data_IF_716117376871
#
_entry.id   IF_716117376871
#
_cell.length_a   1.000
_cell.length_b   1.000
_cell.length_c   1.000
_cell.angle_alpha   90.00
_cell.angle_beta   90.00
_cell.angle_gamma   90.00
#
_symmetry.space_group_name_H-M   'P 1'
#
loop_
_entity.id
_entity.type
_entity.pdbx_description
1 polymer ?
#
# COMPACT_ATOMS: atom_id res chain seq x y z
N UNK A 1 -33.07 -3.51 -24.58
CA UNK A 1 -32.13 -4.63 -24.62
C UNK A 1 -31.42 -4.24 -23.21
N UNK A 2 -31.49 -5.25 -22.60
CA UNK A 2 -30.76 -4.86 -21.20
C UNK A 2 -29.11 -5.09 -21.45
N UNK A 3 -28.25 -4.63 -21.17
CA UNK A 3 -26.95 -4.59 -21.00
C UNK A 3 -26.89 -6.05 -20.37
N UNK A 4 -26.58 -7.15 -20.40
CA UNK A 4 -26.14 -7.67 -19.78
C UNK A 4 -24.44 -7.51 -19.03
N UNK A 5 -24.67 -7.22 -17.71
CA UNK A 5 -22.76 -6.32 -16.98
C UNK A 5 -22.99 -8.27 -16.82
N UNK A 6 -21.70 -8.57 -18.11
CA UNK A 6 -21.04 -9.52 -17.97
C UNK A 6 -20.18 -9.28 -16.43
N UNK A 7 -20.51 -9.65 -15.37
CA UNK A 7 -20.35 -9.38 -14.41
C UNK A 7 -19.06 -10.25 -14.13
N UNK A 8 -17.85 -10.65 -14.44
CA UNK A 8 -17.01 -11.46 -13.88
C UNK A 8 -17.21 -11.85 -12.11
N UNK A 9 -17.44 -13.14 -11.87
CA UNK A 9 -17.44 -13.22 -10.65
C UNK A 9 -16.26 -13.99 -10.25
N UNK A 10 -15.42 -13.38 -10.37
CA UNK A 10 -13.83 -13.92 -10.13
C UNK A 10 -13.29 -12.87 -9.94
N UNK A 11 -12.73 -12.45 -8.97
CA UNK A 11 -11.67 -11.44 -8.82
C UNK A 11 -9.85 -11.68 -8.86
N UNK A 12 -9.25 -11.67 -9.76
CA UNK A 12 -7.81 -11.91 -9.42
C UNK A 12 -7.20 -10.71 -9.39
N UNK A 13 -6.11 -11.01 -8.37
CA UNK A 13 -4.71 -9.94 -8.08
C UNK A 13 -3.75 -10.59 -8.69
N UNK A 14 -2.54 -9.85 -9.27
CA UNK A 14 -1.97 -10.27 -9.24
C UNK A 14 -0.42 -9.38 -8.98
N UNK A 15 0.54 -9.65 -7.70
CA UNK A 15 1.41 -9.21 -6.99
C UNK A 15 2.70 -9.33 -7.45
N UNK A 16 3.33 -8.37 -7.79
CA UNK A 16 4.31 -8.09 -8.43
C UNK A 16 5.50 -7.94 -6.76
N UNK A 17 6.91 -8.73 -6.73
CA UNK A 17 7.54 -8.42 -5.62
C UNK A 17 6.83 -9.31 -4.47
N UNK A 18 7.77 -10.20 -4.12
CA UNK A 18 7.70 -11.17 -3.02
C UNK A 18 8.13 -10.79 -1.66
N UNK A 19 9.00 -9.76 -1.37
CA UNK A 19 9.64 -8.77 -0.25
C UNK A 19 8.50 -9.06 0.87
N UNK A 20 8.92 -8.76 1.90
CA UNK A 20 8.08 -8.55 3.23
C UNK A 20 6.61 -7.65 3.33
N UNK A 21 7.00 -7.07 2.22
CA UNK A 21 5.78 -6.02 2.41
C UNK A 21 4.63 -6.64 1.18
N UNK A 22 4.97 -6.98 0.37
CA UNK A 22 4.27 -7.67 -0.75
C UNK A 22 3.59 -9.17 -0.06
N UNK A 23 4.72 -10.10 0.76
CA UNK A 23 4.13 -11.26 1.28
C UNK A 23 2.92 -11.13 2.48
N UNK A 24 3.21 -9.96 3.32
CA UNK A 24 2.56 -9.80 4.21
C UNK A 24 0.79 -9.13 3.33
N UNK A 25 0.79 -8.47 2.42
CA UNK A 25 -0.10 -7.96 1.96
C UNK A 25 -1.12 -9.21 1.24
N UNK A 26 -0.31 -10.53 0.70
CA UNK A 26 -1.33 -11.41 0.37
C UNK A 26 -1.97 -11.92 1.30
N UNK A 27 -1.00 -12.10 2.79
CA UNK A 27 -1.79 -12.72 4.32
C UNK A 27 -2.70 -11.95 4.03
N UNK A 28 -2.60 -10.42 4.41
CA UNK A 28 -3.62 -9.57 4.41
C UNK A 28 -4.71 -9.76 3.43
N UNK A 29 -4.55 -9.98 2.32
CA UNK A 29 -5.59 -10.47 1.03
C UNK A 29 -6.57 -12.13 1.66
N UNK A 30 -5.71 -12.98 1.95
CA UNK A 30 -6.44 -14.43 2.65
C UNK A 30 -7.11 -13.99 3.60
N UNK A 31 -6.21 -13.47 4.77
CA UNK A 31 -7.06 -13.23 6.16
C UNK A 31 -8.67 -12.37 6.55
N UNK A 32 -9.10 -11.15 5.32
CA UNK A 32 -9.65 -10.62 5.08
C UNK A 32 -10.71 -10.63 3.54
N UNK A 33 -10.24 -12.20 3.59
CA UNK A 33 -11.24 -12.65 2.19
C UNK A 33 -11.56 -11.88 1.19
N UNK A 34 -10.26 -11.11 0.98
CA UNK A 34 -10.55 -10.47 -0.50
C UNK A 34 -9.91 -11.25 -1.69
N UNK A 35 -10.31 -10.96 -3.23
CA UNK A 35 -10.50 -11.60 -4.06
C UNK A 35 -10.12 -13.09 -4.09
N UNK A 36 -10.32 -14.19 -5.05
CA UNK A 36 -10.86 -15.50 -5.25
C UNK A 36 -9.25 -16.15 -6.07
N UNK A 37 -8.41 -15.20 -6.43
CA UNK A 37 -7.14 -15.86 -7.29
C UNK A 37 -6.24 -14.79 -7.17
N UNK A 38 -4.81 -15.41 -6.45
CA UNK A 38 -3.66 -14.23 -6.17
C UNK A 38 -2.54 -15.01 -6.92
N UNK A 39 -1.74 -14.76 -7.88
CA UNK A 39 -0.87 -14.88 -8.49
C UNK A 39 0.28 -14.05 -7.68
N UNK A 40 1.35 -14.51 -7.53
CA UNK A 40 2.81 -14.01 -6.72
C UNK A 40 4.36 -14.07 -7.76
N UNK A 41 4.03 -12.77 -8.44
CA UNK A 41 5.35 -12.60 -9.39
C UNK A 41 6.63 -12.07 -8.15
N UNK A 42 7.83 -13.03 -8.42
CA UNK A 42 8.91 -12.45 -7.38
C UNK A 42 10.38 -12.74 -8.83
N UNK A 43 11.42 -12.31 -8.77
CA UNK A 43 12.87 -12.84 -9.22
C UNK A 43 13.10 -14.31 -8.83
N UNK A 44 12.53 -13.74 -7.28
CA UNK A 44 13.20 -15.45 -6.56
C UNK A 44 11.90 -16.36 -6.59
N UNK A 45 11.74 -17.04 -7.96
CA UNK A 45 10.72 -18.35 -7.35
C UNK A 45 10.26 -19.09 -6.98
N UNK A 46 11.26 -19.55 -6.54
CA UNK A 46 11.54 -20.59 -5.59
C UNK A 46 10.71 -20.19 -4.24
N UNK A 47 11.21 -18.72 -3.63
CA UNK A 47 10.05 -17.87 -2.64
C UNK A 47 9.12 -17.90 -2.98
N UNK A 48 8.61 -17.37 -4.19
CA UNK A 48 7.12 -17.04 -4.42
C UNK A 48 6.17 -18.64 -4.36
N UNK A 49 6.72 -19.63 -4.85
CA UNK A 49 5.94 -20.86 -4.35
C UNK A 49 5.93 -21.11 -3.10
N UNK A 50 7.11 -21.25 -2.12
CA UNK A 50 7.42 -21.31 -0.86
C UNK A 50 5.75 -20.24 0.11
N UNK A 51 5.94 -19.37 -0.32
CA UNK A 51 4.54 -18.35 0.02
C UNK A 51 3.85 -18.79 -0.22
N UNK A 52 3.48 -19.31 -1.97
CA UNK A 52 2.10 -19.59 -2.12
C UNK A 52 1.42 -20.81 -1.25
N UNK A 53 2.30 -21.45 -0.65
CA UNK A 53 1.78 -22.93 -0.27
C UNK A 53 1.72 -22.58 0.79
N UNK A 54 2.45 -22.11 1.24
CA UNK A 54 2.23 -21.57 3.35
C UNK A 54 1.07 -20.58 3.21
N UNK A 55 0.92 -19.18 2.32
CA UNK A 55 -0.61 -18.68 2.52
C UNK A 55 -1.54 -19.32 2.25
N UNK A 56 -1.19 -20.89 1.26
CA UNK A 56 -2.63 -22.17 0.53
C UNK A 56 -3.03 -22.74 2.02
N UNK A 57 -1.92 -22.65 2.90
CA UNK A 57 -2.72 -23.26 4.59
C UNK A 57 -3.35 -22.72 5.26
N UNK A 58 -3.48 -21.65 5.32
CA UNK A 58 -4.11 -20.55 6.19
C UNK A 58 -5.84 -20.60 5.46
N UNK A 59 -5.94 -21.96 3.89
CA UNK A 59 -7.39 -21.60 3.26
C UNK A 59 -7.66 -22.33 4.21
N UNK A 60 -7.86 -23.24 5.19
CA UNK A 60 -8.62 -24.34 6.16
C UNK A 60 -9.59 -23.41 6.75
N UNK A 61 -9.00 -22.02 7.26
CA UNK A 61 -9.87 -21.04 8.00
C UNK A 61 -10.09 -20.04 7.49
N UNK A 62 -10.43 -19.41 6.49
CA UNK A 62 -10.29 -18.65 5.52
C UNK A 62 -11.29 -18.83 4.17
N UNK A 63 -11.94 -18.06 3.17
CA UNK A 63 -12.41 -18.15 2.38
C UNK A 63 -11.51 -18.90 0.88
N UNK A 64 -11.88 -19.51 0.20
CA UNK A 64 -11.34 -20.57 -0.91
C UNK A 64 -10.46 -19.33 -1.54
N UNK A 65 -9.34 -20.04 -1.80
CA UNK A 65 -9.00 -18.89 -3.14
C UNK A 65 -7.72 -19.78 -3.89
N UNK A 66 -8.12 -19.19 -4.89
CA UNK A 66 -6.58 -20.10 -5.73
C UNK A 66 -4.89 -18.88 -5.61
N UNK A 67 -4.04 -19.77 -5.00
CA UNK A 67 -2.58 -19.36 -4.69
C UNK A 67 -1.72 -19.67 -5.69
N UNK A 68 -0.71 -19.00 -6.21
CA UNK A 68 0.19 -19.70 -6.82
C UNK A 68 1.12 -18.60 -6.97
N UNK A 69 2.53 -19.57 -7.46
CA UNK A 69 3.39 -18.83 -8.00
C UNK A 69 2.98 -18.31 -9.70
N UNK A 70 3.27 -17.19 -9.89
CA UNK A 70 3.05 -16.68 -11.02
C UNK A 70 4.18 -16.21 -12.43
N UNK A 71 3.60 -16.26 -13.37
CA UNK A 71 3.98 -14.91 -14.11
C UNK A 71 3.64 -13.81 -14.85
N UNK A 72 4.58 -12.90 -15.38
CA UNK A 72 3.70 -11.76 -16.13
C UNK A 72 2.67 -12.34 -17.28
N UNK A 73 2.46 -13.63 -17.94
CA UNK A 73 1.41 -13.97 -18.72
C UNK A 73 0.30 -14.30 -17.83
N UNK A 74 0.18 -13.99 -16.55
CA UNK A 74 -0.68 -14.43 -15.58
C UNK A 74 -1.92 -13.64 -15.44
N UNK A 75 -1.04 -12.04 -15.53
CA UNK A 75 -1.67 -10.75 -15.93
C UNK A 75 -2.78 -10.20 -16.73
N UNK A 76 -2.68 -11.16 -18.01
CA UNK A 76 -3.92 -10.81 -19.21
C UNK A 76 -5.14 -10.79 -18.43
N UNK A 77 -5.68 -11.19 -17.53
CA UNK A 77 -7.13 -11.26 -17.62
C UNK A 77 -6.85 -11.08 -15.81
N UNK A 78 -6.06 -10.07 -15.09
CA UNK A 78 -6.44 -9.72 -13.87
C UNK A 78 -6.74 -8.83 -13.77
N UNK A 79 -7.70 -8.27 -12.56
CA UNK A 79 -8.77 -7.13 -12.15
C UNK A 79 -7.30 -5.95 -11.77
N UNK A 80 -6.93 -6.80 -10.97
CA UNK A 80 -5.68 -5.90 -9.97
C UNK A 80 -4.03 -6.50 -10.55
N UNK A 81 -3.77 -5.78 -10.36
CA UNK A 81 -1.95 -5.78 -10.29
C UNK A 81 -1.31 -4.66 -9.45
N UNK A 82 -1.00 -5.38 -7.91
CA UNK A 82 -0.27 -4.63 -6.87
C UNK A 82 1.73 -4.67 -7.26
N UNK A 83 1.86 -3.81 -7.37
CA UNK A 83 3.69 -3.41 -7.83
C UNK A 83 4.14 -3.52 -6.32
N UNK A 84 4.42 -4.22 -5.82
CA UNK A 84 5.63 -4.01 -4.32
C UNK A 84 6.92 -4.08 -4.74
N UNK A 85 7.29 -4.46 -5.81
CA UNK A 85 8.92 -4.92 -6.52
C UNK A 85 9.75 -3.51 -6.61
N UNK A 86 10.66 -3.76 -6.12
CA UNK A 86 11.60 -2.19 -5.61
C UNK A 86 13.16 -2.23 -5.61
N UNK A 87 13.74 -2.24 -5.48
CA UNK A 87 15.23 -1.95 -4.93
C UNK A 87 15.31 -1.17 -3.57
N UNK A 88 16.05 -1.35 -2.67
CA UNK A 88 15.80 -0.57 -1.29
C UNK A 88 17.21 -0.05 -1.29
N UNK A 89 16.81 1.45 -0.72
CA UNK A 89 18.26 2.44 -0.65
C UNK A 89 19.47 1.81 -0.17
N UNK A 90 20.94 1.60 -0.72
CA UNK A 90 21.90 1.36 0.22
C UNK A 90 22.49 2.38 0.76
N UNK A 91 23.24 1.85 2.11
CA UNK A 91 24.51 3.31 2.84
C UNK A 91 25.14 4.00 1.34
N UNK A 92 25.12 5.00 1.31
CA UNK A 92 25.66 6.17 0.56
C UNK A 92 24.93 6.29 -1.09
N UNK A 93 24.23 5.47 -1.57
CA UNK A 93 22.93 6.02 -2.64
C UNK A 93 22.08 7.30 -2.00
N UNK A 94 22.32 8.16 -3.26
CA UNK A 94 21.11 9.37 -3.16
C UNK A 94 20.16 8.93 -3.62
N UNK A 95 18.82 10.03 -3.22
CA UNK A 95 17.46 9.38 -3.42
C UNK A 95 17.25 9.75 -5.23
N UNK A 96 17.63 10.32 -5.68
CA UNK A 96 18.16 10.13 -7.31
C UNK A 96 18.78 8.59 -7.50
N UNK A 97 19.59 8.30 -7.02
CA UNK A 97 20.22 7.24 -7.71
C UNK A 97 19.27 6.43 -7.25
N UNK A 98 18.55 6.18 -5.89
CA UNK A 98 17.49 4.87 -5.75
C UNK A 98 16.31 5.34 -6.97
N UNK A 99 15.77 6.51 -7.35
CA UNK A 99 14.56 6.65 -8.26
C UNK A 99 14.96 5.82 -9.70
N UNK A 100 16.67 6.28 -10.05
CA UNK A 100 16.97 6.10 -11.52
C UNK A 100 17.06 4.50 -11.40
N UNK A 101 17.37 3.78 -10.69
CA UNK A 101 17.34 2.29 -9.98
C UNK A 101 15.62 1.55 -10.18
N UNK A 102 14.74 1.95 -9.69
CA UNK A 102 14.10 1.84 -9.17
C UNK A 102 12.33 2.08 -10.61
N UNK A 103 12.79 3.24 -11.62
CA UNK A 103 12.37 3.51 -12.99
C UNK A 103 12.65 2.20 -14.00
N UNK A 104 14.01 1.90 -13.48
CA UNK A 104 14.55 0.62 -14.66
C UNK A 104 13.63 -0.59 -14.62
N UNK A 105 13.47 -0.52 -13.08
CA UNK A 105 12.35 -1.80 -12.62
C UNK A 105 11.47 -1.35 -13.21
N UNK A 106 10.83 -0.53 -12.43
CA UNK A 106 9.42 -0.25 -12.97
C UNK A 106 9.21 -0.67 -14.41
N UNK A 107 9.75 0.16 -15.18
CA UNK A 107 9.68 -0.18 -17.12
C UNK A 107 9.69 -1.78 -17.06
N UNK A 108 10.41 -2.51 -16.91
CA UNK A 108 10.35 -3.48 -17.03
C UNK A 108 9.16 -4.71 -16.42
N UNK A 109 8.82 -4.31 -15.38
CA UNK A 109 7.60 -4.99 -15.20
C UNK A 109 6.44 -4.42 -15.41
N UNK A 110 6.24 -3.09 -15.72
CA UNK A 110 5.71 -2.96 -16.76
C UNK A 110 4.86 -2.96 -17.77
N UNK A 111 6.26 -2.87 -18.57
CA UNK A 111 5.92 -3.67 -19.72
C UNK A 111 5.37 -5.08 -20.34
N UNK A 112 5.91 -5.60 -19.28
CA UNK A 112 5.67 -7.04 -19.57
C UNK A 112 4.47 -7.55 -18.93
N UNK A 113 3.83 -6.52 -17.90
CA UNK A 113 2.48 -6.78 -17.58
C UNK A 113 1.63 -6.62 -18.59
N UNK A 114 1.57 -5.70 -19.20
CA UNK A 114 0.74 -4.82 -20.24
C UNK A 114 0.94 -5.33 -21.06
N UNK A 115 2.07 -5.88 -21.81
CA UNK A 115 2.77 -6.84 -22.84
C UNK A 115 1.72 -8.24 -22.80
N UNK A 116 1.48 -8.61 -21.74
CA UNK A 116 0.45 -10.02 -21.43
C UNK A 116 -1.41 -9.82 -21.94
N UNK A 117 -1.35 -8.16 -22.37
CA UNK A 117 -3.00 -8.33 -22.49
C UNK A 117 -3.12 -7.54 -21.50
N UNK A 118 -2.86 -7.73 -20.11
CA UNK A 118 -3.49 -6.90 -18.92
C UNK A 118 -4.41 -5.61 -18.94
N UNK A 119 -5.70 -4.97 -18.57
CA UNK A 119 -6.51 -4.34 -18.73
C UNK A 119 -7.23 -3.62 -17.40
N UNK A 120 -6.66 -4.14 -16.53
CA UNK A 120 -7.07 -3.69 -14.78
C UNK A 120 -6.88 -2.63 -14.44
N UNK A 121 -6.69 -2.11 -13.33
CA UNK A 121 -5.97 -1.50 -12.31
C UNK A 121 -4.47 -1.63 -11.86
N UNK A 122 -3.51 -0.64 -11.58
CA UNK A 122 -2.45 -0.68 -11.17
C UNK A 122 -2.53 0.13 -9.67
N UNK A 123 -2.09 -0.64 -8.83
CA UNK A 123 -1.75 0.10 -7.36
C UNK A 123 -0.39 -0.40 -7.08
N UNK A 124 0.39 0.61 -6.90
CA UNK A 124 2.05 1.19 -6.56
C UNK A 124 2.07 1.16 -5.62
N UNK A 125 2.87 0.59 -4.11
CA UNK A 125 3.47 0.38 -3.18
C UNK A 125 5.13 0.67 -3.07
N UNK A 126 5.68 0.55 -4.26
CA UNK A 126 7.50 0.37 -4.75
C UNK A 126 7.89 2.03 -3.97
N UNK A 127 8.20 1.89 -3.47
CA UNK A 127 9.15 3.41 -3.20
C UNK A 127 10.16 4.04 -4.29
N UNK A 128 10.09 5.46 -4.97
CA UNK A 128 9.08 6.08 -4.44
C UNK A 128 8.08 6.33 -4.97
N UNK A 129 6.77 6.04 -4.45
CA UNK A 129 5.40 5.62 -4.39
C UNK A 129 4.59 6.75 -5.41
N UNK A 130 5.00 8.09 -5.32
CA UNK A 130 4.30 8.91 -6.38
C UNK A 130 5.03 8.52 -7.83
N UNK A 131 5.99 8.66 -7.39
CA UNK A 131 7.40 9.42 -8.73
C UNK A 131 6.89 7.47 -8.93
N UNK A 132 6.84 6.83 -8.69
CA UNK A 132 6.77 5.18 -9.48
C UNK A 132 5.28 5.27 -9.53
N UNK A 133 4.14 5.48 -8.91
CA UNK A 133 2.89 5.68 -9.83
C UNK A 133 2.74 6.77 -11.09
N UNK A 134 3.66 7.93 -11.22
CA UNK A 134 3.50 8.62 -12.49
C UNK A 134 4.52 7.75 -13.08
N UNK A 135 5.56 7.43 -13.21
CA UNK A 135 6.23 6.32 -14.04
C UNK A 135 5.29 5.09 -14.66
N UNK A 136 4.24 4.36 -13.89
CA UNK A 136 3.57 3.31 -14.47
C UNK A 136 2.51 4.00 -15.04
N UNK A 137 2.22 4.59 -14.99
CA UNK A 137 1.08 5.30 -16.10
C UNK A 137 1.80 5.79 -17.17
N UNK A 138 2.84 6.68 -17.13
CA UNK A 138 3.82 6.71 -18.23
C UNK A 138 4.02 5.62 -19.14
N UNK A 139 4.59 4.43 -18.27
CA UNK A 139 4.77 3.07 -19.36
C UNK A 139 3.87 2.56 -19.27
N UNK A 140 2.78 3.00 -18.94
CA UNK A 140 1.34 1.59 -19.60
C UNK A 140 0.69 1.97 -20.04
N UNK A 141 0.45 3.50 -20.36
CA UNK A 141 -0.09 4.00 -21.47
C UNK A 141 -1.61 3.70 -20.55
N UNK A 142 -2.15 3.63 -19.80
CA UNK A 142 -3.06 3.82 -19.23
C UNK A 142 -3.80 5.04 -19.09
N UNK A 143 -5.45 4.94 -19.14
CA UNK A 143 -5.94 6.34 -18.28
C UNK A 143 -5.73 5.92 -16.45
N UNK A 144 -5.76 7.43 -16.20
CA UNK A 144 -4.90 7.99 -15.11
C UNK A 144 -5.69 7.56 -13.91
N UNK A 145 -6.71 7.39 -13.60
CA UNK A 145 -7.73 6.89 -12.63
C UNK A 145 -7.68 5.56 -12.86
N UNK A 146 -6.74 4.50 -13.61
CA UNK A 146 -6.42 2.84 -13.72
C UNK A 146 -5.09 2.81 -12.95
N UNK A 147 -4.07 3.93 -12.51
CA UNK A 147 -3.02 4.26 -11.89
C UNK A 147 -3.13 4.40 -10.38
N UNK A 148 -3.22 3.69 -9.69
CA UNK A 148 -3.02 4.38 -8.35
C UNK A 148 -2.14 4.08 -7.77
N UNK A 149 -1.37 4.56 -6.95
CA UNK A 149 -0.03 4.95 -5.97
C UNK A 149 -0.90 4.78 -4.37
N UNK A 150 -0.45 3.83 -3.31
CA UNK A 150 -0.45 3.85 -2.14
C UNK A 150 -0.61 5.16 -1.23
N UNK A 151 0.24 5.67 -1.99
CA UNK A 151 0.35 7.33 -1.07
C UNK A 151 0.60 7.25 0.18
N UNK A 152 -0.13 8.70 0.81
CA UNK A 152 -0.09 9.18 1.77
C UNK A 152 -1.14 7.90 2.71
N UNK A 153 -1.57 7.20 2.29
CA UNK A 153 -2.70 6.00 3.18
C UNK A 153 -2.48 5.59 4.25
N UNK A 154 -0.83 5.09 4.16
CA UNK A 154 -0.36 4.65 5.78
C UNK A 154 0.13 5.68 7.16
N UNK A 155 0.45 7.41 6.25
CA UNK A 155 0.76 7.86 7.08
C UNK A 155 -0.70 8.82 7.60
N UNK A 156 -1.73 8.69 6.78
CA UNK A 156 -2.90 9.00 7.06
C UNK A 156 -3.51 7.69 8.44
N UNK A 157 -3.07 6.70 8.68
CA UNK A 157 -3.56 5.73 9.43
C UNK A 157 -2.92 5.97 10.47
N UNK A 158 -1.87 6.21 10.76
CA UNK A 158 -0.73 6.28 11.38
C UNK A 158 -1.01 7.90 12.30
N UNK A 159 -1.52 8.99 11.47
CA UNK A 159 -1.44 10.10 12.08
C UNK A 159 -3.10 9.64 13.16
N UNK A 160 -4.46 9.19 12.43
CA UNK A 160 -5.39 8.80 13.14
C UNK A 160 -5.03 7.77 14.36
N UNK A 161 -4.14 7.18 14.50
CA UNK A 161 -3.90 6.06 15.55
C UNK A 161 -3.08 7.17 16.46
N UNK A 162 -2.53 7.47 15.84
CA UNK A 162 -1.62 8.80 17.39
C UNK A 162 -2.54 9.36 17.93
N UNK A 163 -3.78 10.05 17.31
CA UNK A 163 -4.57 11.35 17.22
C UNK A 163 -6.01 10.21 18.27
N UNK A 164 -5.85 8.61 18.38
CA UNK A 164 -6.77 8.18 19.04
C UNK A 164 -6.13 8.21 20.30
N UNK A 165 -4.75 7.49 20.10
CA UNK A 165 -4.34 7.30 21.56
C UNK A 165 -4.09 8.75 22.34
N UNK A 166 -3.79 9.87 21.73
CA UNK A 166 -4.32 10.92 22.80
C UNK A 166 -5.44 11.34 23.21
N UNK A 167 -6.44 11.19 22.64
CA UNK A 167 -7.74 11.32 23.14
C UNK A 167 -8.93 10.12 23.72
N UNK A 168 -7.64 9.01 23.53
CA UNK A 168 -8.29 7.56 24.37
C UNK A 168 -9.22 7.25 23.48
N UNK A 169 -9.93 7.08 22.29
CA UNK A 169 -10.88 6.73 21.72
C UNK A 169 -10.11 5.85 20.59
N UNK A 170 -11.32 5.10 19.84
CA UNK A 170 -11.06 4.48 18.43
C UNK A 170 -10.71 4.88 17.28
N UNK A 171 -9.47 4.69 16.57
CA UNK A 171 -9.17 5.38 15.46
C UNK A 171 -10.42 5.45 14.41
N UNK A 172 -10.85 4.35 14.35
CA UNK A 172 -12.16 4.41 13.43
C UNK A 172 -12.91 5.77 13.67
N UNK A 173 -12.88 6.12 14.75
CA UNK A 173 -13.88 7.82 15.06
C UNK A 173 -13.09 9.16 14.59
N UNK A 174 -11.61 8.55 14.42
CA UNK A 174 -10.85 9.73 13.75
C UNK A 174 -10.85 9.90 12.79
N UNK A 175 -11.16 10.69 11.99
CA UNK A 175 -11.08 11.81 11.12
C UNK A 175 -10.06 12.58 10.45
N UNK A 176 -8.75 12.07 10.07
CA UNK A 176 -7.78 12.88 10.00
C UNK A 176 -6.64 12.47 8.68
N UNK A 177 -5.88 13.57 8.50
CA UNK A 177 -5.33 13.08 6.71
C UNK A 177 -3.66 13.69 6.98
N UNK A 178 -3.14 13.09 5.89
CA UNK A 178 -1.83 13.11 5.78
C UNK A 178 -1.91 13.33 4.39
N UNK A 179 -1.45 14.41 3.58
CA UNK A 179 -1.44 14.55 2.54
C UNK A 179 -0.08 15.34 1.75
N UNK A 180 0.16 15.58 0.40
CA UNK A 180 1.53 15.55 -0.19
C UNK A 180 2.38 14.73 -0.75
N UNK A 181 3.55 14.53 -0.69
CA UNK A 181 4.72 13.41 -1.13
C UNK A 181 4.46 12.41 -0.20
N UNK A 182 4.39 11.37 -0.30
CA UNK A 182 4.72 9.92 0.65
C UNK A 182 6.21 10.42 1.02
N UNK A 183 6.84 10.65 2.70
CA UNK A 183 7.82 10.89 2.68
C UNK A 183 7.88 12.44 3.48
N UNK A 184 9.61 12.71 3.51
CA UNK A 184 9.41 13.59 4.30
C UNK A 184 9.24 14.95 4.27
N UNK A 185 8.20 15.38 3.04
CA UNK A 185 7.77 16.62 3.24
C UNK A 185 6.17 16.63 2.34
N UNK A 186 5.33 15.29 3.35
CA UNK A 186 4.09 15.18 3.54
C UNK A 186 3.25 16.08 4.64
N UNK A 187 2.29 16.72 4.53
CA UNK A 187 1.58 17.75 5.35
C UNK A 187 0.67 16.93 6.11
N UNK A 188 0.61 17.03 7.27
CA UNK A 188 -0.89 17.03 8.53
C UNK A 188 -1.91 17.94 7.77
N UNK A 189 -3.29 18.08 7.62
CA UNK A 189 -4.71 18.45 7.23
C UNK A 189 -5.12 18.85 8.33
N UNK A 190 -4.51 19.49 9.61
CA UNK A 190 -5.15 19.56 11.06
C UNK A 190 -6.52 20.72 10.88
N UNK A 191 -6.49 21.13 10.16
CA UNK A 191 -8.17 22.14 9.77
C UNK A 191 -9.53 21.00 9.65
N UNK A 192 -8.89 20.17 9.20
CA UNK A 192 -9.88 18.99 9.01
C UNK A 192 -10.08 18.50 9.79
N UNK A 193 -8.63 17.78 10.97
CA UNK A 193 -8.67 16.57 11.59
C UNK A 193 -9.48 16.93 12.59
N UNK A 194 -10.43 15.51 12.86
CA UNK A 194 -11.47 15.60 13.92
C UNK A 194 -11.83 14.40 14.44
N UNK A 195 -12.67 14.10 15.74
CA UNK A 195 -13.12 13.14 16.47
C UNK A 195 -14.67 13.19 16.54
N UNK A 196 -15.29 11.71 15.48
CA UNK A 196 -16.73 12.08 15.54
C UNK A 196 -16.81 13.36 14.95
N UNK A 197 -16.48 14.28 14.32
CA UNK A 197 -16.62 15.34 14.13
C UNK A 197 -16.24 16.57 15.21
N UNK A 198 -16.27 16.60 16.31
CA UNK A 198 -15.31 17.51 16.65
C UNK A 198 -14.50 18.08 16.53
N UNK A 199 -14.00 19.02 16.52
CA UNK A 199 -12.41 19.57 15.57
C UNK A 199 -11.51 19.20 16.58
N UNK A 200 -10.18 18.65 16.30
CA UNK A 200 -9.18 18.84 17.05
C UNK A 200 -8.70 19.53 17.89
N UNK A 201 -8.70 21.01 17.35
CA UNK A 201 -8.45 22.46 18.12
C UNK A 201 -9.61 22.71 18.92
N UNK A 202 -10.90 22.43 18.97
CA UNK A 202 -11.86 22.87 20.12
C UNK A 202 -11.57 21.62 20.98
N UNK A 203 -10.98 20.34 21.05
CA UNK A 203 -10.82 19.34 21.72
C UNK A 203 -10.17 20.05 23.04
N UNK A 204 -8.26 19.91 21.73
CA UNK A 204 -7.16 20.80 22.49
C UNK A 204 -7.81 22.45 23.46
N UNK A 205 -8.33 23.00 23.20
CA UNK A 205 -8.39 24.00 24.03
C UNK A 205 -9.38 23.51 25.19
N UNK A 206 -9.87 22.54 25.05
CA UNK A 206 -11.14 22.07 26.59
C UNK A 206 -9.75 21.41 27.13
N UNK A 207 -8.45 21.14 26.46
CA UNK A 207 -7.33 19.91 27.45
C UNK A 207 -6.29 20.97 27.30
N UNK A 208 -6.00 21.82 28.14
CA UNK A 208 -4.73 22.49 28.13
C UNK A 208 -3.69 22.19 28.73
N UNK A 209 -3.36 20.67 28.92
CA UNK A 209 -2.31 20.25 29.25
C UNK A 209 -1.42 19.69 28.14
N UNK A 210 -2.71 19.36 26.83
CA UNK A 210 -1.88 19.53 25.14
C UNK A 210 -1.61 20.83 24.85
N UNK A 211 -0.53 21.74 24.52
CA UNK A 211 0.14 22.93 23.67
C UNK A 211 0.10 22.38 22.45
N UNK A 212 0.40 23.34 21.18
CA UNK A 212 0.69 23.41 19.95
C UNK A 212 2.32 22.77 19.82
N UNK A 213 3.13 22.73 20.55
CA UNK A 213 4.14 21.77 20.64
C UNK A 213 3.79 20.01 20.46
N UNK A 214 3.38 19.49 21.57
CA UNK A 214 2.52 18.26 21.64
C UNK A 214 1.95 18.01 20.04
N UNK A 215 1.13 18.46 19.80
CA UNK A 215 0.61 19.03 18.50
C UNK A 215 1.34 18.64 17.08
N UNK A 216 2.34 19.28 17.14
CA UNK A 216 3.75 19.37 16.17
C UNK A 216 4.32 17.67 16.30
N UNK A 217 4.45 17.30 17.47
CA UNK A 217 5.55 16.14 17.83
C UNK A 217 4.54 14.80 17.40
N UNK A 218 3.11 14.86 17.78
CA UNK A 218 2.97 13.86 17.05
C UNK A 218 2.71 13.83 15.68
N UNK A 219 3.03 14.86 14.93
CA UNK A 219 2.75 14.73 12.83
C UNK A 219 4.53 14.36 13.16
N UNK A 220 5.41 14.50 14.20
CA UNK A 220 6.82 14.32 13.50
C UNK A 220 7.20 13.09 14.03
N UNK A 221 6.28 12.32 15.12
CA UNK A 221 6.61 10.69 15.49
C UNK A 221 5.85 10.41 14.34
N UNK A 222 4.74 10.53 13.55
CA UNK A 222 4.16 9.78 12.17
C UNK A 222 5.07 10.02 10.79
N UNK A 223 5.74 10.94 10.84
CA UNK A 223 6.57 11.11 9.23
C UNK A 223 7.75 10.16 9.52
N UNK A 224 8.38 10.21 11.04
CA UNK A 224 9.94 9.60 11.50
C UNK A 224 9.48 7.98 11.71
N UNK A 225 8.10 7.46 11.76
CA UNK A 225 7.92 5.92 12.36
C UNK A 225 7.91 5.28 11.66
N UNK A 226 8.19 4.98 10.14
CA UNK A 226 9.03 4.30 9.38
C UNK A 226 10.44 4.12 9.49
N UNK A 227 11.42 4.99 9.95
CA UNK A 227 12.71 5.07 10.28
C UNK A 227 13.13 4.47 11.79
N UNK A 228 11.80 5.04 12.84
CA UNK A 228 11.91 4.36 14.14
C UNK A 228 11.43 2.64 14.31
N UNK A 229 10.65 2.00 13.35
CA UNK A 229 10.04 0.81 13.21
C UNK A 229 11.86 -0.14 12.52
N UNK A 230 12.14 0.67 11.27
CA UNK A 230 12.99 0.41 10.57
C UNK A 230 14.67 -0.08 11.88
N UNK A 231 14.64 1.28 12.47
CA UNK A 231 15.82 0.30 13.64
C UNK A 231 15.54 -0.06 14.32
N UNK A 232 14.18 -0.18 14.63
CA UNK A 232 13.74 -1.61 15.97
C UNK A 232 13.53 -3.35 15.57
N UNK A 233 13.19 -3.19 14.24
CA UNK A 233 13.01 -4.64 13.65
C UNK A 233 13.50 -4.73 12.28
N UNK A 234 13.88 -4.10 11.76
CA UNK A 234 14.83 -3.69 10.03
C UNK A 234 14.56 -4.02 8.78
N UNK A 235 12.41 -3.85 9.25
CA UNK A 235 11.66 -3.03 7.85
C UNK A 235 10.22 -3.21 8.90
N UNK A 236 9.32 -2.21 7.75
CA UNK A 236 7.55 -1.78 7.97
C UNK A 236 6.97 -2.42 7.22
N UNK A 237 6.12 -3.30 7.33
CA UNK A 237 5.39 -3.79 6.47
C UNK A 237 4.02 -4.32 6.50
N UNK A 238 3.75 -4.53 7.76
CA UNK A 238 1.91 -5.12 8.30
C UNK A 238 1.19 -3.38 7.89
N UNK A 239 1.73 -2.47 8.41
CA UNK A 239 0.55 -1.41 7.98
C UNK A 239 0.56 -0.80 7.16
N UNK A 240 1.90 -0.55 5.86
CA UNK A 240 1.20 -0.70 4.38
C UNK A 240 0.60 -2.28 3.80
N UNK A 241 0.77 -3.25 4.17
CA UNK A 241 -0.31 -4.05 4.01
C UNK A 241 -1.69 -4.46 4.30
N UNK A 242 -1.78 -3.69 5.31
CA UNK A 242 -3.14 -3.05 5.70
C UNK A 242 -3.50 -2.48 4.93
N UNK A 243 -3.26 -1.32 4.73
CA UNK A 243 -3.40 0.03 3.43
C UNK A 243 -3.89 -0.33 2.52
N UNK A 244 -3.03 -1.11 1.64
CA UNK A 244 -2.94 -1.93 0.50
C UNK A 244 -4.27 -2.96 0.35
N UNK A 245 -4.70 -3.66 1.23
CA UNK A 245 -5.48 -4.89 1.82
C UNK A 245 -7.02 -3.58 1.28
N UNK A 246 -6.80 -2.73 2.10
CA UNK A 246 -8.24 -1.59 2.49
C UNK A 246 -8.40 -0.73 0.67
N UNK A 247 -7.28 -0.83 0.63
CA UNK A 247 -7.35 0.05 -1.09
C UNK A 247 -7.97 -0.93 -2.15
N UNK A 248 -7.45 -2.50 -2.36
CA UNK A 248 -7.81 -3.50 -2.67
C UNK A 248 -9.63 -3.95 -2.40
N UNK A 249 -9.89 -3.24 -1.51
CA UNK A 249 -11.45 -3.68 -1.13
C UNK A 249 -12.22 -2.70 -1.91
#
# INVERSE_FOLDING_TARGET
>A
MTAKTNKKDHQKVILVGDGAVGSSYAFALVTQNIAQEVGIIDINTAKTEGDAIDLSHALAFTSPKKIYAASYEDAHDADLVVITAGAPQKPGETRLDLVHKNLKINREVVTQIVDSGFNGIFLVAANPVDILTYSTWKFSGFPKERVIGSGTSLDSARFRQALAELVDVDARNVHAYILGEHGDSEVPVWSHANVAGLQIYEWVKNNPDIDEEAMVNIFFSVRDAAYTIIEKKGATFYGIAVALARITR
#
